data_IF_769137039448
#
_entry.id   IF_769137039448
#
_cell.length_a   1.000
_cell.length_b   1.000
_cell.length_c   1.000
_cell.angle_alpha   90.00
_cell.angle_beta   90.00
_cell.angle_gamma   90.00
#
_symmetry.space_group_name_H-M   'P 1'
#
loop_
_entity.id
_entity.type
_entity.pdbx_description
1 polymer ?
#
# COMPACT_ATOMS: atom_id res chain seq x y z
N UNK A 1 -9.90 -9.55 -8.80
CA UNK A 1 -8.88 -10.42 -8.78
C UNK A 1 -9.16 -11.68 -8.09
N UNK A 2 -8.39 -12.86 -8.59
CA UNK A 2 -8.45 -14.02 -7.44
C UNK A 2 -7.73 -13.36 -6.28
N UNK A 3 -7.31 -14.98 -5.36
CA UNK A 3 -6.55 -14.75 -3.92
C UNK A 3 -5.03 -14.36 -4.53
N UNK A 4 -4.41 -15.48 -5.51
CA UNK A 4 -3.51 -15.39 -5.75
C UNK A 4 -2.92 -14.34 -6.82
N UNK A 5 -3.98 -13.62 -7.11
CA UNK A 5 -3.77 -12.46 -8.26
C UNK A 5 -3.47 -11.62 -6.77
N UNK A 6 -3.99 -11.50 -5.79
CA UNK A 6 -4.06 -9.99 -4.90
C UNK A 6 -3.17 -10.05 -4.27
N UNK A 7 -2.53 -11.56 -3.86
CA UNK A 7 -1.09 -11.95 -3.21
C UNK A 7 -0.37 -11.19 -3.98
N UNK A 8 -0.14 -11.41 -5.23
CA UNK A 8 1.00 -10.82 -6.51
C UNK A 8 0.93 -9.64 -6.57
N UNK A 9 -0.66 -9.14 -6.64
CA UNK A 9 -0.43 -7.19 -6.65
C UNK A 9 0.14 -6.81 -5.36
N UNK A 10 0.06 -7.45 -4.79
CA UNK A 10 0.92 -6.93 -2.88
C UNK A 10 1.89 -7.02 -2.97
N UNK A 11 2.62 -7.92 -3.40
CA UNK A 11 4.10 -8.22 -3.69
C UNK A 11 4.56 -7.28 -4.65
N UNK A 12 4.32 -6.50 -5.81
CA UNK A 12 4.67 -5.71 -6.49
C UNK A 12 4.77 -4.14 -6.10
N UNK A 13 3.47 -4.20 -5.41
CA UNK A 13 3.13 -2.31 -4.55
C UNK A 13 4.32 -2.69 -3.47
N UNK A 14 4.74 -3.72 -2.74
CA UNK A 14 4.99 -3.96 -1.56
C UNK A 14 6.79 -4.20 -1.91
N UNK A 15 7.32 -3.94 -3.17
CA UNK A 15 8.50 -4.53 -4.04
C UNK A 15 8.87 -5.79 -3.14
N UNK A 16 8.12 -6.68 -2.98
CA UNK A 16 8.11 -7.87 -2.48
C UNK A 16 8.44 -8.71 -3.53
N UNK A 17 7.68 -8.77 -4.65
CA UNK A 17 7.80 -9.55 -5.74
C UNK A 17 9.41 -9.55 -6.37
N UNK A 18 9.25 -10.74 -6.90
CA UNK A 18 10.83 -11.15 -7.46
C UNK A 18 11.65 -11.05 -8.86
N UNK A 19 10.25 -10.76 -9.57
CA UNK A 19 10.47 -9.71 -10.80
C UNK A 19 11.11 -8.35 -10.78
N UNK A 20 12.14 -7.93 -10.40
CA UNK A 20 12.48 -6.96 -9.88
C UNK A 20 12.04 -5.72 -11.54
N UNK A 21 12.83 -6.76 -12.35
CA UNK A 21 12.80 -6.01 -13.82
C UNK A 21 11.23 -5.78 -14.38
N UNK A 22 10.63 -6.24 -13.94
CA UNK A 22 8.94 -5.68 -14.19
C UNK A 22 8.57 -3.88 -13.92
N UNK A 23 8.09 -3.31 -14.72
CA UNK A 23 7.54 -2.04 -14.48
C UNK A 23 6.04 -2.24 -13.62
N UNK A 24 6.00 -3.21 -13.37
CA UNK A 24 5.00 -3.06 -11.99
C UNK A 24 5.33 -3.19 -10.80
N UNK A 25 6.94 -3.34 -10.46
CA UNK A 25 7.47 -3.99 -9.58
C UNK A 25 8.03 -2.35 -9.59
N UNK A 26 9.07 -1.49 -10.55
CA UNK A 26 9.64 -0.44 -10.44
C UNK A 26 8.57 0.97 -10.31
N UNK A 27 7.42 0.46 -10.65
CA UNK A 27 6.53 1.76 -10.48
C UNK A 27 5.28 1.67 -9.39
N UNK A 28 5.14 0.14 -8.39
CA UNK A 28 4.27 0.10 -8.08
C UNK A 28 4.48 0.92 -6.55
N UNK A 29 3.43 1.08 -5.61
CA UNK A 29 3.50 1.57 -4.95
C UNK A 29 4.96 2.53 -3.95
N UNK A 30 5.66 1.33 -3.71
CA UNK A 30 7.06 1.82 -3.02
C UNK A 30 8.12 2.00 -4.14
N UNK A 31 8.00 0.85 -5.55
CA UNK A 31 8.31 1.24 -6.84
C UNK A 31 8.52 2.57 -6.93
N UNK A 32 7.81 3.74 -7.26
CA UNK A 32 7.19 4.81 -7.31
C UNK A 32 8.12 5.73 -6.64
N UNK A 33 8.53 5.38 -5.19
CA UNK A 33 9.38 6.06 -4.37
C UNK A 33 11.03 6.09 -4.72
N UNK A 34 11.28 4.99 -5.60
CA UNK A 34 12.47 5.05 -5.34
C UNK A 34 13.35 4.51 -6.72
N UNK A 35 13.59 5.05 -7.42
CA UNK A 35 13.90 6.60 -7.74
C UNK A 35 12.23 7.45 -7.33
N UNK A 36 12.05 8.19 -6.63
CA UNK A 36 11.34 9.25 -6.87
C UNK A 36 11.19 9.86 -8.04
N UNK A 37 10.48 10.20 -9.06
CA UNK A 37 10.27 11.04 -10.04
C UNK A 37 9.34 11.80 -9.78
N UNK A 38 9.09 12.91 -8.78
CA UNK A 38 7.91 13.85 -8.38
C UNK A 38 6.31 13.44 -9.01
N UNK A 39 6.14 12.35 -9.38
CA UNK A 39 4.72 11.82 -9.85
C UNK A 39 4.67 10.92 -9.08
N UNK A 40 3.22 11.15 -8.20
CA UNK A 40 2.48 10.14 -7.28
C UNK A 40 1.66 9.45 -8.62
N UNK A 41 1.41 7.76 -8.47
CA UNK A 41 0.59 6.87 -9.07
C UNK A 41 -0.27 6.49 -8.50
N UNK A 42 -1.40 7.44 -8.34
CA UNK A 42 -2.82 6.78 -7.20
C UNK A 42 -3.50 5.65 -7.62
N UNK A 43 -3.44 5.21 -8.76
CA UNK A 43 -3.84 3.90 -9.38
C UNK A 43 -2.81 3.05 -8.48
N UNK A 44 -1.67 2.90 -8.17
CA UNK A 44 -1.11 2.10 -7.55
C UNK A 44 -1.99 1.84 -5.81
N UNK A 45 -2.60 2.62 -5.71
CA UNK A 45 -3.05 2.71 -3.96
C UNK A 45 -4.36 2.09 -4.53
N UNK A 46 -4.92 2.34 -5.43
CA UNK A 46 -6.51 1.81 -5.44
C UNK A 46 -6.04 0.01 -6.23
N UNK A 47 -4.93 -0.21 -6.34
CA UNK A 47 -4.18 -1.46 -6.64
C UNK A 47 -4.23 -2.88 -4.92
N UNK A 48 -3.49 -1.64 -4.40
CA UNK A 48 -3.36 -2.11 -2.92
C UNK A 48 -4.98 -2.61 -2.23
N UNK A 49 -5.88 -1.37 -2.44
CA UNK A 49 -7.18 -1.54 -1.79
C UNK A 49 -7.98 -2.02 -2.34
N UNK A 50 -7.78 -2.68 -3.59
CA UNK A 50 -8.75 -3.47 -4.46
C UNK A 50 -8.01 -5.09 -4.17
N UNK A 51 -6.60 -5.08 -3.88
CA UNK A 51 -6.31 -6.19 -3.34
C UNK A 51 -6.72 -6.94 -1.78
N UNK A 52 -6.63 -5.66 -1.16
CA UNK A 52 -7.05 -5.97 0.38
C UNK A 52 -8.45 -6.40 0.09
N UNK A 53 -9.62 -6.40 -0.69
CA UNK A 53 -10.96 -6.32 -0.77
C UNK A 53 -11.13 -7.79 -0.81
N UNK A 54 -10.04 -7.77 -2.06
CA UNK A 54 -10.55 -9.42 -2.75
C UNK A 54 -9.97 -10.97 -1.71
N UNK A 55 -8.55 -10.23 -0.56
CA UNK A 55 -8.01 -10.89 0.14
C UNK A 55 -9.12 -10.59 2.03
N UNK A 56 -9.77 -10.33 2.00
CA UNK A 56 -10.74 -10.31 3.15
C UNK A 56 -11.07 -11.82 3.70
N UNK A 57 -11.59 -12.43 2.83
CA UNK A 57 -11.48 -13.82 3.46
C UNK A 57 -10.68 -14.49 3.66
N UNK A 58 -9.17 -14.39 3.00
CA UNK A 58 -8.05 -14.75 4.10
C UNK A 58 -7.53 -14.33 4.68
N UNK A 59 -7.58 -13.00 5.66
CA UNK A 59 -6.76 -11.69 6.61
C UNK A 59 -8.33 -12.48 7.56
N UNK A 60 -8.98 -12.68 7.64
CA UNK A 60 -10.37 -13.32 8.16
C UNK A 60 -9.89 -14.69 9.04
N UNK A 61 -9.17 -15.06 8.53
CA UNK A 61 -7.66 -16.50 9.03
C UNK A 61 -7.12 -16.47 10.27
N UNK A 62 -7.33 -17.64 10.99
CA UNK A 62 -6.77 -17.75 12.71
C UNK A 62 -5.43 -17.84 12.36
N UNK A 63 -5.30 -18.57 10.85
CA UNK A 63 -3.65 -18.83 9.81
C UNK A 63 -4.14 -17.76 8.70
N UNK A 64 -3.04 -16.07 8.66
CA UNK A 64 -2.88 -15.54 7.90
C UNK A 64 -1.56 -15.65 6.87
N UNK A 65 -1.51 -15.80 5.54
CA UNK A 65 -0.66 -16.31 4.73
C UNK A 65 0.57 -14.83 4.77
N UNK A 66 1.76 -15.53 5.69
CA UNK A 66 3.01 -14.41 5.65
C UNK A 66 3.24 -13.79 4.81
N UNK A 67 2.86 -13.92 3.31
CA UNK A 67 3.24 -12.77 2.25
C UNK A 67 2.26 -11.43 2.23
N UNK A 68 0.92 -11.83 2.51
CA UNK A 68 0.26 -10.59 2.93
C UNK A 68 0.23 -9.64 4.09
N UNK A 69 0.90 -10.23 4.64
CA UNK A 69 1.14 -9.30 6.12
C UNK A 69 2.54 -8.63 6.03
N UNK A 70 3.33 -9.52 5.21
CA UNK A 70 4.61 -9.03 5.01
C UNK A 70 4.64 -7.99 4.01
N UNK A 71 3.93 -8.11 2.66
CA UNK A 71 3.54 -6.92 2.18
C UNK A 71 2.99 -5.47 2.44
N UNK A 72 1.86 -5.63 3.50
CA UNK A 72 1.04 -4.67 3.94
C UNK A 72 1.87 -4.07 5.06
N UNK A 73 2.85 -4.41 6.00
CA UNK A 73 3.71 -4.03 6.37
C UNK A 73 4.78 -3.47 6.03
N UNK A 74 5.51 -3.81 4.91
CA UNK A 74 6.52 -3.34 3.93
C UNK A 74 5.90 -2.06 3.70
N UNK A 75 4.68 -1.81 3.40
CA UNK A 75 3.86 -0.81 2.68
C UNK A 75 3.78 0.53 3.76
N UNK A 76 3.52 -0.11 4.71
CA UNK A 76 3.50 0.97 5.77
C UNK A 76 4.64 1.31 6.14
N UNK A 77 5.44 0.30 6.64
CA UNK A 77 6.47 0.64 7.38
C UNK A 77 7.68 1.84 6.67
N UNK A 78 7.96 1.52 5.41
CA UNK A 78 8.64 1.66 4.31
C UNK A 78 8.06 3.09 3.43
N UNK A 79 7.21 3.29 3.50
CA UNK A 79 6.30 4.28 3.13
C UNK A 79 6.70 4.90 3.71
N UNK A 80 6.33 5.03 5.31
CA UNK A 80 6.15 6.38 6.42
C UNK A 80 8.03 6.42 6.31
N UNK A 81 8.75 5.63 6.70
CA UNK A 81 10.41 5.82 6.73
C UNK A 81 10.65 6.91 5.70
N UNK A 82 10.51 6.52 4.18
CA UNK A 82 11.11 7.33 3.14
C UNK A 82 10.56 8.55 3.26
N UNK A 83 9.01 8.48 3.26
CA UNK A 83 8.34 9.77 2.27
C UNK A 83 8.00 10.49 3.42
N UNK A 84 7.61 10.16 4.94
CA UNK A 84 6.79 11.19 5.90
C UNK A 84 7.79 11.56 6.89
N UNK A 85 8.93 10.62 7.53
CA UNK A 85 9.94 10.86 8.19
C UNK A 85 10.89 12.16 8.01
N UNK A 86 11.04 13.47 8.74
CA UNK A 86 12.10 14.51 8.16
C UNK A 86 13.46 13.81 7.51
N UNK A 87 13.89 12.77 8.46
CA UNK A 87 15.16 12.18 7.93
C UNK A 87 15.27 11.32 6.71
N UNK A 88 13.82 10.93 6.90
CA UNK A 88 13.57 9.95 6.01
C UNK A 88 13.96 10.87 4.37
N UNK A 89 14.10 9.33 3.28
CA UNK A 89 14.92 9.48 1.82
C UNK A 89 14.61 11.24 1.43
N UNK A 90 13.27 11.21 0.73
CA UNK A 90 12.69 12.04 0.21
C UNK A 90 12.26 13.11 0.99
N UNK A 91 12.11 13.51 2.19
CA UNK A 91 12.47 14.57 2.70
C UNK A 91 13.28 15.08 3.38
N UNK A 92 14.47 14.71 3.30
CA UNK A 92 15.81 15.04 3.94
C UNK A 92 16.69 15.36 2.68
N UNK A 93 16.30 14.90 1.54
CA UNK A 93 16.91 15.17 0.36
C UNK A 93 15.71 16.52 -0.57
N UNK A 94 14.71 17.10 -0.15
CA UNK A 94 13.89 17.94 -0.37
C UNK A 94 13.06 17.72 -2.14
N UNK A 95 12.80 16.22 -1.96
CA UNK A 95 12.49 15.08 -3.52
C UNK A 95 11.04 15.80 -3.50
N UNK A 96 10.47 15.62 -2.26
CA UNK A 96 8.63 15.56 -2.27
C UNK A 96 8.37 16.53 -1.91
N UNK A 97 7.17 16.91 -1.83
CA UNK A 97 6.37 18.28 -1.48
C UNK A 97 5.54 17.79 -0.26
N UNK A 98 5.06 19.13 0.25
CA UNK A 98 4.13 18.70 1.93
C UNK A 98 2.69 17.86 1.24
N UNK A 99 2.44 18.77 -0.01
CA UNK A 99 1.09 18.26 -0.18
C UNK A 99 1.32 16.44 -0.17
N UNK A 100 2.13 16.10 -1.14
CA UNK A 100 2.73 14.91 -1.84
C UNK A 100 2.90 14.02 -0.63
N UNK A 101 3.20 14.50 0.85
CA UNK A 101 3.64 13.99 1.83
C UNK A 101 2.07 13.64 2.29
N UNK A 102 1.44 14.66 2.61
CA UNK A 102 -0.20 14.28 3.27
C UNK A 102 -0.51 13.64 2.41
N UNK A 103 -0.62 13.60 1.05
CA UNK A 103 -1.52 12.38 0.28
C UNK A 103 -1.00 11.12 0.42
N UNK A 104 0.47 10.68 0.30
CA UNK A 104 1.08 9.23 1.17
C UNK A 104 0.51 8.85 2.55
N UNK A 105 0.55 10.12 3.52
CA UNK A 105 0.10 9.53 4.87
C UNK A 105 -1.65 8.83 4.63
N UNK A 106 -2.32 9.85 4.12
CA UNK A 106 -3.78 9.16 3.92
C UNK A 106 -3.73 8.11 3.48
N UNK A 107 -3.24 7.61 1.98
CA UNK A 107 -2.79 6.07 1.53
C UNK A 107 -2.82 5.07 2.56
N UNK A 108 -1.35 5.26 3.09
CA UNK A 108 -0.66 4.78 4.68
C UNK A 108 -1.65 4.11 5.35
N UNK A 109 -2.57 5.56 6.01
CA UNK A 109 -3.74 5.51 6.94
C UNK A 109 -4.75 4.31 6.47
N UNK A 110 -5.09 4.66 5.21
CA UNK A 110 -6.31 3.53 5.10
C UNK A 110 -5.71 2.40 4.37
N UNK A 111 -4.97 1.99 3.76
CA UNK A 111 -4.12 0.90 3.23
C UNK A 111 -3.95 0.07 5.27
N UNK A 112 -3.55 0.71 5.96
CA UNK A 112 -3.19 0.51 7.47
C UNK A 112 -4.57 -0.29 8.04
N UNK A 113 -5.52 0.90 8.15
CA UNK A 113 -6.86 0.82 8.53
C UNK A 113 -7.58 -0.44 8.45
N UNK A 114 -7.50 -0.49 6.73
CA UNK A 114 -8.33 -1.39 5.86
C UNK A 114 -7.57 -3.07 6.69
N UNK A 115 -6.79 -3.17 6.76
CA UNK A 115 -5.72 -4.26 7.29
C UNK A 115 -6.16 -4.49 8.84
N UNK A 116 -6.55 -3.70 9.23
CA UNK A 116 -6.62 -4.28 11.34
C UNK A 116 -7.44 -4.18 10.79
N UNK A 117 -8.96 -3.87 10.25
CA UNK A 117 -10.03 -4.26 10.56
C UNK A 117 -10.37 -5.22 9.91
N UNK A 118 -9.67 -5.79 8.65
CA UNK A 118 -10.08 -7.28 8.07
C UNK A 118 -9.43 -8.23 9.03
N UNK A 119 -8.44 -8.10 9.59
CA UNK A 119 -7.78 -8.88 10.97
C UNK A 119 -8.77 -9.61 11.78
N UNK A 120 -9.37 -8.15 12.41
CA UNK A 120 -10.63 -8.17 13.52
C UNK A 120 -11.60 -8.74 13.13
N UNK A 121 -11.72 -8.89 11.77
CA UNK A 121 -13.62 -9.23 11.03
C UNK A 121 -14.14 -8.14 10.71
N UNK A 122 -13.90 -7.09 11.22
CA UNK A 122 -14.36 -5.87 10.67
C UNK A 122 -14.57 -5.17 9.23
N UNK A 123 -15.27 -6.44 8.70
CA UNK A 123 -15.08 -6.33 7.28
C UNK A 123 -15.94 -4.98 6.78
N UNK A 124 -17.13 -4.82 7.33
CA UNK A 124 -17.40 -3.55 7.00
C UNK A 124 -17.16 -2.37 7.05
N UNK A 125 -16.56 -1.96 7.75
CA UNK A 125 -15.67 -1.26 8.31
C UNK A 125 -14.49 -0.94 7.28
N UNK A 126 -13.93 -1.90 7.07
CA UNK A 126 -12.17 -1.41 6.47
C UNK A 126 -12.21 -0.85 5.77
N UNK A 127 -13.20 -0.71 4.42
CA UNK A 127 -12.96 0.52 3.36
C UNK A 127 -13.44 1.50 3.81
N UNK A 128 -14.07 2.04 4.88
CA UNK A 128 -14.98 3.12 4.64
C UNK A 128 -14.15 4.50 4.36
N UNK A 129 -13.29 4.91 5.10
CA UNK A 129 -12.29 6.41 4.58
C UNK A 129 -12.03 6.23 3.02
N UNK A 130 -11.95 5.17 2.54
CA UNK A 130 -11.45 4.86 0.81
C UNK A 130 -13.21 5.03 0.14
N UNK A 131 -13.77 4.40 0.67
CA UNK A 131 -15.38 4.66 -0.06
C UNK A 131 -15.59 6.21 -0.09
N UNK A 132 -15.33 6.78 1.14
CA UNK A 132 -16.05 8.19 1.34
C UNK A 132 -14.91 8.98 0.35
N UNK A 133 -13.63 8.97 0.40
CA UNK A 133 -13.08 9.96 -0.29
C UNK A 133 -13.16 9.21 -1.80
N UNK A 134 -13.47 8.40 -2.56
CA UNK A 134 -13.66 8.24 -3.98
C UNK A 134 -15.08 8.18 -4.08
N UNK A 135 -16.34 8.74 -3.41
CA UNK A 135 -17.60 8.96 -3.72
C UNK A 135 -17.54 10.05 -4.70
N UNK A 136 -18.04 9.60 -5.79
CA UNK A 136 -18.83 10.48 -7.17
C UNK A 136 -18.88 11.57 -6.84
#
# INVERSE_FOLDING_TARGET
MTKEEAIEELMYQSAHHENIESDRWKNGFLGQLRPFRRVLHEENYHLIMQALKALAPELEKDFVDKRIISCVWGICHYGRMWSLYPEGMLQSNNLITKEQVSQIDEWLIDTSYAASCLLEGAVEEAFWNYNEENKE
#
